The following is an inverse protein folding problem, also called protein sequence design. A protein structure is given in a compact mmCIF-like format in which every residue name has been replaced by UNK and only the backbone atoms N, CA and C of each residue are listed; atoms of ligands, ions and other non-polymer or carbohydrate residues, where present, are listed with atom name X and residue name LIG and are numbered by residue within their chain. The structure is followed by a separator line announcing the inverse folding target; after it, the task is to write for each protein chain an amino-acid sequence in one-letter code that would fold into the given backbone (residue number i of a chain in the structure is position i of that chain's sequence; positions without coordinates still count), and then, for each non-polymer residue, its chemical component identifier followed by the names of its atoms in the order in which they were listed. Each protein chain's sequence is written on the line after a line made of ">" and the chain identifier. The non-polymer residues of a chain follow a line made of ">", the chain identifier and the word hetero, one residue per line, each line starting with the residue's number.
data_IF_682794208644
#
_entry.id   IF_682794208644
#
_cell.length_a   1.000
_cell.length_b   1.000
_cell.length_c   1.000
_cell.angle_alpha   90.00
_cell.angle_beta   90.00
_cell.angle_gamma   90.00
#
_symmetry.space_group_name_H-M   'P 1'
#
loop_
_entity.id
_entity.type
_entity.pdbx_description
1 polymer ?
#
# COMPACT_ATOMS: atom_id res chain seq x y z
N UNK A 1 10.62 -4.25 -15.51
CA UNK A 1 11.42 -5.14 -14.75
C UNK A 1 11.87 -6.15 -15.07
N UNK A 2 13.08 -6.44 -14.33
CA UNK A 2 13.64 -7.56 -14.56
C UNK A 2 13.64 -8.90 -13.54
N UNK A 3 13.78 -9.95 -13.64
CA UNK A 3 13.40 -10.69 -12.58
C UNK A 3 14.16 -11.10 -11.23
N UNK A 4 15.40 -10.10 -11.57
CA UNK A 4 15.87 -10.14 -10.09
C UNK A 4 15.48 -9.19 -9.64
N UNK A 5 14.84 -8.11 -9.74
CA UNK A 5 14.10 -6.20 -9.71
C UNK A 5 12.72 -6.85 -8.99
N UNK A 6 11.59 -7.90 -9.66
CA UNK A 6 10.41 -8.34 -9.30
C UNK A 6 10.61 -9.52 -8.11
N UNK A 7 11.64 -10.40 -7.84
CA UNK A 7 12.34 -10.90 -7.12
C UNK A 7 13.01 -10.29 -5.58
N UNK A 8 13.26 -9.15 -6.11
CA UNK A 8 13.76 -8.29 -4.67
C UNK A 8 12.57 -7.18 -4.20
N UNK A 9 11.30 -6.85 -5.41
CA UNK A 9 10.45 -6.61 -4.83
C UNK A 9 9.51 -7.65 -3.70
N UNK A 10 9.10 -9.17 -4.55
CA UNK A 10 8.61 -9.93 -3.43
C UNK A 10 9.42 -10.23 -2.16
N UNK A 11 10.44 -10.04 -2.47
CA UNK A 11 11.50 -10.48 -1.03
C UNK A 11 11.21 -8.97 0.03
N UNK A 12 10.98 -8.07 -0.53
CA UNK A 12 10.43 -6.84 0.51
C UNK A 12 9.30 -6.99 0.96
N UNK A 13 8.48 -7.27 0.40
CA UNK A 13 6.92 -8.23 1.04
C UNK A 13 7.12 -9.07 1.74
N UNK A 14 8.01 -10.12 1.46
CA UNK A 14 7.34 -11.61 2.00
C UNK A 14 8.06 -12.08 2.45
N UNK A 15 10.11 -11.27 2.01
CA UNK A 15 11.43 -12.27 2.67
C UNK A 15 11.48 -12.15 4.11
N UNK A 16 10.26 -12.16 5.08
CA UNK A 16 10.37 -12.48 6.32
C UNK A 16 9.55 -14.08 6.61
N UNK A 17 8.81 -14.39 5.58
CA UNK A 17 7.91 -15.65 5.60
C UNK A 17 8.72 -16.92 5.09
N UNK A 18 8.64 -18.08 5.21
CA UNK A 18 9.14 -19.46 4.83
C UNK A 18 8.52 -19.48 3.96
N UNK A 19 8.67 -18.96 2.39
CA UNK A 19 7.99 -19.25 1.35
C UNK A 19 8.90 -20.38 0.42
N UNK A 20 7.75 -20.92 -0.29
CA UNK A 20 8.43 -21.74 -1.13
C UNK A 20 8.33 -21.39 -2.63
N UNK A 21 9.41 -20.56 -3.26
CA UNK A 21 8.79 -19.31 -4.37
C UNK A 21 9.38 -20.07 -5.66
N UNK A 22 8.20 -20.16 -6.70
CA UNK A 22 8.63 -20.70 -8.29
C UNK A 22 8.37 -19.28 -9.14
N UNK A 23 9.17 -19.16 -9.69
CA UNK A 23 9.22 -17.99 -11.26
C UNK A 23 8.33 -18.77 -11.90
N UNK A 24 7.26 -17.97 -12.60
CA UNK A 24 6.14 -17.48 -13.53
C UNK A 24 6.13 -16.84 -14.56
N UNK A 25 5.32 -16.99 -15.72
CA UNK A 25 4.86 -15.66 -16.44
C UNK A 25 3.77 -15.32 -16.10
N UNK A 26 2.61 -16.15 -15.45
CA UNK A 26 1.00 -15.87 -15.12
C UNK A 26 0.83 -16.38 -13.67
N UNK A 27 1.05 -16.01 -12.39
CA UNK A 27 1.61 -14.67 -12.49
C UNK A 27 3.07 -14.40 -12.17
N UNK A 28 3.49 -13.18 -12.18
CA UNK A 28 5.25 -13.42 -12.04
C UNK A 28 5.95 -14.64 -11.13
N UNK A 29 5.40 -15.01 -9.85
CA UNK A 29 5.94 -15.83 -9.01
C UNK A 29 4.73 -16.63 -8.13
N UNK A 30 4.66 -17.79 -7.81
CA UNK A 30 3.87 -18.91 -7.41
C UNK A 30 4.58 -18.96 -6.06
N UNK A 31 3.91 -18.82 -5.02
CA UNK A 31 4.42 -18.70 -3.84
C UNK A 31 3.70 -20.04 -3.17
N UNK A 32 4.33 -21.05 -2.34
CA UNK A 32 3.42 -22.01 -1.29
C UNK A 32 4.12 -21.88 0.37
N UNK A 33 2.89 -21.37 0.94
CA UNK A 33 3.24 -20.89 2.60
C UNK A 33 2.68 -22.05 2.85
N UNK A 34 3.17 -23.06 4.02
CA UNK A 34 3.22 -23.98 4.71
C UNK A 34 2.05 -24.32 5.13
N UNK A 35 1.51 -23.09 5.46
CA UNK A 35 0.31 -23.20 6.13
C UNK A 35 -1.52 -23.03 5.69
N UNK A 36 -0.97 -21.79 4.57
CA UNK A 36 -1.69 -21.04 3.94
C UNK A 36 -2.34 -21.24 2.53
N UNK A 37 -1.43 -22.48 1.86
CA UNK A 37 -1.65 -22.75 0.84
C UNK A 37 -0.52 -22.14 -0.14
N UNK A 38 -1.54 -22.20 -1.65
CA UNK A 38 -0.99 -21.58 -2.73
C UNK A 38 -1.57 -20.43 -3.15
N UNK A 39 -0.51 -19.38 -3.83
CA UNK A 39 -0.78 -18.05 -4.24
C UNK A 39 0.07 -17.69 -4.88
N UNK A 40 -0.83 -16.79 -5.77
CA UNK A 40 0.25 -16.36 -7.24
C UNK A 40 0.67 -14.17 -6.18
N UNK A 41 1.52 -14.46 -6.82
CA UNK A 41 2.50 -12.47 -7.07
C UNK A 41 2.71 -12.36 -8.56
N UNK A 42 1.93 -11.18 -8.31
CA UNK A 42 2.21 -10.41 -9.98
C UNK A 42 2.79 -9.11 -9.29
N UNK A 43 4.23 -8.68 -9.80
CA UNK A 43 4.52 -7.44 -9.66
C UNK A 43 5.27 -6.60 -10.98
N UNK A 44 4.72 -5.31 -10.89
CA UNK A 44 4.55 -4.04 -11.11
C UNK A 44 5.41 -2.64 -11.21
N UNK A 45 5.93 -2.70 -12.42
CA UNK A 45 6.93 -1.41 -11.91
C UNK A 45 5.75 -0.25 -12.11
N UNK A 46 5.87 1.33 -11.24
CA UNK A 46 5.07 2.26 -11.23
C UNK A 46 6.05 3.31 -11.77
N UNK A 47 5.28 4.01 -13.00
CA UNK A 47 5.93 5.04 -13.73
C UNK A 47 4.99 6.38 -13.76
N UNK A 48 5.63 7.36 -13.61
CA UNK A 48 4.52 8.48 -13.23
C UNK A 48 4.27 9.36 -15.05
N UNK A 49 5.11 8.48 -16.31
CA UNK A 49 4.18 8.63 -17.53
C UNK A 49 5.26 7.22 -18.37
N UNK A 50 4.46 7.32 -19.13
CA UNK A 50 5.32 5.85 -20.20
C UNK A 50 6.40 6.54 -20.55
N UNK A 51 7.04 7.78 -21.13
CA UNK A 51 8.05 8.29 -20.99
C UNK A 51 9.14 8.12 -20.18
N UNK A 52 8.90 8.35 -18.65
CA UNK A 52 9.45 7.84 -18.02
C UNK A 52 9.50 6.36 -17.80
N UNK A 53 9.44 5.65 -18.34
CA UNK A 53 8.84 4.09 -18.07
C UNK A 53 9.95 3.70 -19.24
N UNK A 54 10.04 4.74 -20.20
CA UNK A 54 10.81 4.49 -21.47
C UNK A 54 12.72 4.67 -21.14
N UNK A 55 12.65 6.19 -20.60
CA UNK A 55 13.70 6.51 -19.99
C UNK A 55 14.22 5.58 -19.16
N UNK A 56 13.73 4.94 -18.06
CA UNK A 56 14.28 3.94 -17.67
C UNK A 56 14.95 2.78 -18.26
N UNK A 57 13.94 2.31 -18.70
CA UNK A 57 13.89 0.63 -19.25
C UNK A 57 14.51 0.46 -20.17
N UNK A 58 14.38 1.42 -21.61
CA UNK A 58 15.70 1.14 -22.73
C UNK A 58 17.20 2.11 -22.35
N UNK A 59 17.76 0.87 -22.32
CA UNK A 59 19.32 0.90 -22.43
C UNK A 59 19.66 1.99 -23.29
N UNK A 60 20.33 2.90 -22.77
CA UNK A 60 21.14 4.40 -22.70
C UNK A 60 19.99 5.44 -23.41
N UNK A 61 19.18 5.28 -23.58
CA UNK A 61 18.09 5.97 -24.35
C UNK A 61 18.31 7.57 -23.73
N UNK A 62 18.17 7.85 -22.42
CA UNK A 62 18.54 9.27 -22.09
C UNK A 62 19.76 9.99 -22.72
N UNK A 63 20.91 8.90 -23.20
CA UNK A 63 22.56 9.25 -24.00
C UNK A 63 21.92 9.83 -25.07
N UNK A 64 21.19 8.91 -25.62
CA UNK A 64 20.62 8.97 -27.28
C UNK A 64 19.78 10.19 -27.79
N UNK A 65 18.75 10.78 -26.49
CA UNK A 65 18.36 11.94 -26.70
C UNK A 65 19.22 13.08 -26.54
N UNK A 66 19.99 13.14 -24.99
CA UNK A 66 21.00 14.01 -24.73
C UNK A 66 21.95 14.61 -25.58
N UNK A 67 22.65 13.53 -26.39
CA UNK A 67 23.32 13.49 -27.05
C UNK A 67 23.34 13.89 -28.79
N UNK A 68 22.01 13.28 -28.96
CA UNK A 68 22.16 13.51 -30.90
C UNK A 68 20.29 13.54 -30.56
N UNK A 69 19.71 14.10 -29.83
CA UNK A 69 17.95 14.37 -29.97
C UNK A 69 17.16 13.42 -30.93
N UNK A 70 17.69 11.87 -30.62
CA UNK A 70 17.25 10.82 -31.13
C UNK A 70 16.20 10.10 -29.99
N UNK A 71 14.99 10.67 -30.25
CA UNK A 71 13.73 9.66 -29.64
C UNK A 71 13.30 8.72 -30.41
N UNK A 72 12.82 7.76 -29.65
CA UNK A 72 12.49 6.56 -30.18
C UNK A 72 11.32 5.83 -30.15
N UNK A 73 9.68 7.30 -29.28
CA UNK A 73 8.69 7.10 -29.32
C UNK A 73 7.85 8.80 -30.16
N UNK A 74 7.19 8.69 -31.04
CA UNK A 74 6.87 9.95 -31.41
C UNK A 74 6.28 11.20 -30.34
N UNK A 75 5.89 10.86 -28.48
CA UNK A 75 4.69 11.16 -27.98
C UNK A 75 6.24 11.86 -27.33
N UNK A 76 7.53 11.33 -27.16
CA UNK A 76 8.70 11.48 -26.84
C UNK A 76 9.03 12.90 -26.57
N UNK A 77 8.49 13.07 -28.25
CA UNK A 77 9.50 14.55 -28.43
C UNK A 77 8.82 16.08 -28.01
N UNK A 78 7.56 15.78 -27.39
CA UNK A 78 7.01 17.00 -26.79
C UNK A 78 6.89 16.89 -25.32
N UNK A 79 6.82 15.60 -25.31
CA UNK A 79 7.08 15.30 -23.28
C UNK A 79 8.94 15.42 -22.50
N UNK A 80 9.85 14.97 -23.47
CA UNK A 80 11.10 15.18 -23.14
C UNK A 80 11.78 16.33 -23.62
N UNK A 81 12.28 17.13 -22.56
CA UNK A 81 13.12 18.17 -22.88
C UNK A 81 14.36 17.99 -22.60
N UNK A 82 15.76 18.72 -23.54
CA UNK A 82 16.84 18.47 -23.26
C UNK A 82 17.19 19.97 -22.81
N UNK A 83 17.87 20.32 -21.19
CA UNK A 83 18.20 21.50 -20.59
C UNK A 83 19.67 21.55 -20.58
N UNK A 84 20.39 22.57 -20.35
CA UNK A 84 22.00 22.99 -19.93
C UNK A 84 21.42 23.53 -18.50
N UNK A 85 21.76 22.70 -17.68
CA UNK A 85 22.15 22.67 -16.26
C UNK A 85 23.71 23.12 -15.42
N UNK A 86 23.53 23.45 -14.83
CA UNK A 86 25.06 23.85 -13.73
C UNK A 86 24.73 22.99 -12.49
N UNK A 87 25.41 21.49 -12.79
CA UNK A 87 25.71 21.21 -11.15
C UNK A 87 27.10 21.76 -10.55
N UNK A 88 26.63 21.52 -8.82
CA UNK A 88 27.03 22.09 -7.96
C UNK A 88 27.90 21.39 -7.11
N UNK A 89 28.98 20.80 -6.97
CA UNK A 89 29.76 19.85 -6.08
C UNK A 89 29.80 20.49 -4.88
N UNK A 90 28.57 19.86 -3.74
CA UNK A 90 28.82 20.69 -2.54
C UNK A 90 30.14 20.53 -1.43
N UNK A 91 30.58 19.56 -2.01
CA UNK A 91 32.14 19.51 -1.17
C UNK A 91 33.48 20.83 -1.71
N UNK A 92 33.64 20.84 -3.30
CA UNK A 92 34.20 21.65 -3.58
C UNK A 92 33.88 23.25 -3.88
N UNK A 93 32.47 23.64 -4.14
CA UNK A 93 32.36 24.70 -5.03
C UNK A 93 32.25 24.35 -6.39
N UNK A 94 32.64 23.13 -6.61
CA UNK A 94 32.60 23.51 -8.33
C UNK A 94 31.30 23.60 -8.97
N UNK A 95 31.34 24.22 -10.20
CA UNK A 95 30.18 24.20 -11.31
C UNK A 95 30.71 23.20 -12.35
N UNK A 96 29.62 22.39 -13.02
CA UNK A 96 29.69 21.66 -13.99
C UNK A 96 28.71 21.70 -14.95
N UNK A 97 28.68 22.65 -15.84
CA UNK A 97 27.76 22.37 -16.88
C UNK A 97 27.63 20.90 -17.96
N UNK A 98 26.19 20.92 -17.75
CA UNK A 98 25.13 19.20 -18.49
C UNK A 98 24.31 19.74 -18.63
N UNK A 99 24.28 19.24 -19.79
CA UNK A 99 22.68 18.52 -20.77
C UNK A 99 21.96 17.60 -20.14
N UNK A 100 21.14 17.83 -19.50
CA UNK A 100 20.12 16.55 -18.44
C UNK A 100 18.55 16.93 -19.30
N UNK A 101 17.88 15.76 -18.63
CA UNK A 101 16.61 16.09 -19.19
C UNK A 101 15.55 16.24 -17.71
N UNK A 102 15.53 17.39 -17.52
CA UNK A 102 14.52 17.87 -16.17
C UNK A 102 13.21 17.13 -16.59
N UNK A 103 12.74 16.14 -15.36
CA UNK A 103 11.40 15.45 -15.20
C UNK A 103 10.70 16.36 -13.66
N UNK A 104 9.51 16.61 -14.70
CA UNK A 104 8.12 16.89 -13.11
C UNK A 104 7.86 15.77 -12.00
N UNK A 105 8.28 16.03 -10.87
CA UNK A 105 7.95 15.20 -9.87
C UNK A 105 6.49 15.27 -9.61
N UNK A 106 5.29 13.99 -9.94
CA UNK A 106 4.15 14.07 -9.66
C UNK A 106 3.74 14.13 -8.35
N UNK A 107 2.45 15.15 -8.22
CA UNK A 107 2.02 15.45 -6.72
C UNK A 107 1.33 13.83 -6.22
N UNK A 108 1.53 13.36 -5.05
CA UNK A 108 0.69 12.15 -4.73
C UNK A 108 -0.69 12.16 -4.98
N UNK A 109 -1.78 13.09 -5.31
CA UNK A 109 -3.01 13.53 -5.68
C UNK A 109 -2.41 13.12 -7.16
N UNK A 110 -1.53 13.36 -8.22
CA UNK A 110 -1.65 12.72 -9.57
C UNK A 110 -1.33 11.35 -9.75
N UNK A 111 -0.22 10.88 -8.66
CA UNK A 111 -0.45 9.19 -8.68
C UNK A 111 -0.79 8.10 -7.90
N UNK A 112 -1.88 8.82 -7.51
CA UNK A 112 -3.24 7.55 -6.89
C UNK A 112 -3.91 7.29 -8.42
N UNK A 113 -4.71 8.51 -8.82
CA UNK A 113 -5.73 8.14 -9.86
C UNK A 113 -4.71 6.59 -10.96
N UNK A 114 -3.21 6.62 -11.11
CA UNK A 114 -2.62 5.67 -12.08
C UNK A 114 -2.36 4.65 -11.41
N UNK A 115 -2.33 4.54 -9.87
CA UNK A 115 -2.16 3.39 -8.95
C UNK A 115 -3.18 2.99 -9.20
N UNK A 116 -4.64 3.47 -9.07
CA UNK A 116 -5.82 3.21 -9.02
C UNK A 116 -5.40 1.97 -10.22
N UNK A 117 -5.95 2.76 -11.38
CA UNK A 117 -5.53 2.28 -13.20
C UNK A 117 -4.94 1.26 -13.18
N UNK A 118 -3.52 0.79 -12.70
CA UNK A 118 -2.83 0.06 -12.63
C UNK A 118 -3.34 -1.15 -11.97
N UNK A 119 -4.03 -1.20 -10.90
CA UNK A 119 -4.59 -1.78 -9.89
C UNK A 119 -5.90 -2.96 -10.82
N UNK A 120 -6.45 -1.62 -11.42
CA UNK A 120 -7.83 -2.18 -12.02
C UNK A 120 -7.04 -2.94 -13.66
N UNK A 121 -6.02 -2.89 -14.11
CA UNK A 121 -5.66 -3.09 -15.24
C UNK A 121 -4.99 -4.43 -15.10
N UNK A 122 -4.08 -4.84 -13.78
CA UNK A 122 -4.07 -5.93 -13.29
C UNK A 122 -4.95 -6.76 -12.96
N UNK A 123 -5.63 -6.43 -12.17
CA UNK A 123 -6.96 -7.15 -11.79
C UNK A 123 -8.00 -8.09 -12.73
N UNK A 124 -8.15 -7.09 -13.70
CA UNK A 124 -8.70 -7.75 -15.16
C UNK A 124 -7.78 -9.23 -15.78
N UNK A 125 -6.32 -8.99 -16.07
CA UNK A 125 -5.32 -9.65 -16.29
C UNK A 125 -5.73 -10.95 -15.36
N UNK A 126 -5.97 -10.56 -14.18
CA UNK A 126 -5.35 -11.73 -12.93
C UNK A 126 -6.83 -13.11 -13.42
N UNK A 127 -7.92 -12.57 -13.95
CA UNK A 127 -9.17 -13.37 -14.37
C UNK A 127 -8.49 -14.24 -15.10
N UNK A 128 -7.47 -14.64 -15.74
CA UNK A 128 -7.16 -15.26 -17.00
C UNK A 128 -5.72 -15.92 -16.66
N UNK A 129 -5.23 -15.75 -14.80
CA UNK A 129 -4.53 -16.78 -14.22
C UNK A 129 -4.79 -17.78 -14.18
N UNK A 130 -3.46 -19.04 -13.54
CA UNK A 130 -3.58 -20.38 -13.26
C UNK A 130 -4.89 -20.66 -12.33
N UNK A 131 -6.03 -20.89 -12.72
CA UNK A 131 -7.61 -21.34 -11.75
C UNK A 131 -6.72 -21.95 -10.60
N UNK A 132 -5.89 -23.06 -10.76
CA UNK A 132 -5.44 -23.55 -9.43
C UNK A 132 -4.74 -22.55 -8.16
N UNK A 133 -4.89 -21.16 -8.63
CA UNK A 133 -4.19 -20.39 -7.45
C UNK A 133 -5.47 -20.08 -6.58
N UNK A 134 -5.67 -19.68 -5.03
CA UNK A 134 -6.34 -19.30 -3.98
C UNK A 134 -6.76 -18.16 -4.47
N UNK A 135 -5.83 -17.34 -4.60
CA UNK A 135 -5.32 -16.13 -4.86
C UNK A 135 -4.12 -15.19 -5.06
N UNK A 136 -4.28 -14.18 -6.29
CA UNK A 136 -3.37 -13.72 -6.04
C UNK A 136 -3.32 -11.93 -5.56
N UNK A 137 -1.63 -11.75 -5.04
CA UNK A 137 -1.43 -10.36 -4.91
C UNK A 137 -0.93 -9.56 -5.89
N UNK A 138 -0.94 -8.23 -5.54
CA UNK A 138 0.02 -7.42 -6.91
C UNK A 138 0.80 -6.54 -5.69
N UNK A 139 2.12 -6.56 -6.23
CA UNK A 139 3.31 -5.82 -6.00
C UNK A 139 3.25 -4.37 -7.05
N UNK A 140 2.87 -3.15 -6.51
CA UNK A 140 3.43 -2.34 -7.51
C UNK A 140 5.03 -1.51 -6.70
N UNK A 141 5.80 -1.73 -7.68
CA UNK A 141 7.00 -1.30 -6.90
C UNK A 141 7.33 0.14 -7.71
N UNK A 142 7.54 1.41 -6.94
CA UNK A 142 7.73 2.83 -7.26
C UNK A 142 9.44 2.68 -6.96
N UNK A 143 10.38 1.79 -8.02
CA UNK A 143 11.82 2.39 -7.66
C UNK A 143 12.26 3.60 -8.53
N UNK A 144 11.31 4.84 -8.94
CA UNK A 144 11.50 5.56 -9.89
C UNK A 144 11.54 6.50 -8.90
N UNK A 145 10.77 5.94 -7.26
CA UNK A 145 10.54 7.34 -6.29
C UNK A 145 9.19 8.93 -7.22
N UNK A 146 8.86 8.12 -8.09
CA UNK A 146 7.61 8.95 -8.17
C UNK A 146 6.41 9.44 -7.35
N UNK A 147 6.53 7.87 -6.30
CA UNK A 147 5.60 8.78 -5.71
C UNK A 147 6.50 8.94 -3.90
N UNK A 148 6.60 10.22 -3.86
CA UNK A 148 7.19 10.97 -2.90
C UNK A 148 6.34 10.80 -1.57
N UNK A 149 6.69 10.35 -0.76
CA UNK A 149 5.55 10.63 0.10
C UNK A 149 6.48 11.01 1.28
N UNK A 150 5.78 12.26 2.31
CA UNK A 150 6.32 12.61 3.50
C UNK A 150 5.41 11.79 4.60
N UNK A 151 4.80 11.26 4.46
CA UNK A 151 4.17 10.51 5.37
C UNK A 151 2.84 9.34 4.36
N UNK A 152 2.70 8.36 5.15
CA UNK A 152 2.01 7.09 4.99
C UNK A 152 0.57 7.79 4.51
N UNK A 153 -0.28 9.01 5.67
CA UNK A 153 -1.46 9.12 5.63
C UNK A 153 -1.16 10.13 4.78
N UNK A 154 -0.76 11.39 3.81
CA UNK A 154 -1.09 11.72 2.77
C UNK A 154 -1.55 11.12 1.75
N UNK A 155 -1.13 9.94 1.17
CA UNK A 155 -1.21 8.69 0.28
C UNK A 155 -2.16 8.03 0.54
N UNK A 156 -2.96 7.44 1.49
CA UNK A 156 -4.18 7.43 1.96
C UNK A 156 -4.83 8.31 2.05
N UNK A 157 -5.02 9.33 2.47
CA UNK A 157 -5.83 10.82 1.92
C UNK A 157 -6.22 10.96 1.07
N UNK A 158 -5.24 11.18 0.01
CA UNK A 158 -5.57 11.04 -1.47
C UNK A 158 -6.37 10.37 -2.14
N UNK A 159 -5.92 8.86 -1.77
CA UNK A 159 -6.89 7.38 -2.29
C UNK A 159 -7.85 7.42 -1.92
N UNK A 160 -8.47 7.83 -0.25
CA UNK A 160 -9.33 7.69 0.19
C UNK A 160 -10.18 8.77 -0.74
N UNK A 161 -9.91 10.33 -0.58
CA UNK A 161 -10.68 11.11 -1.47
C UNK A 161 -11.00 10.87 -2.46
N UNK A 162 -9.84 10.29 -3.77
CA UNK A 162 -10.37 9.47 -4.80
C UNK A 162 -11.33 8.36 -5.17
N UNK A 163 -11.28 7.66 -4.20
CA UNK A 163 -12.52 6.46 -4.46
C UNK A 163 -13.67 6.74 -4.05
N UNK A 164 -13.83 7.89 -2.81
CA UNK A 164 -15.13 8.43 -2.59
C UNK A 164 -16.10 9.24 -3.77
N UNK A 165 -15.00 10.02 -4.60
CA UNK A 165 -15.59 10.19 -5.91
C UNK A 165 -15.81 9.28 -6.98
N UNK A 166 -14.99 8.35 -7.06
CA UNK A 166 -14.74 6.89 -8.12
C UNK A 166 -15.67 5.64 -7.23
N UNK A 167 -16.74 5.61 -7.58
CA UNK A 167 -17.35 4.45 -7.09
C UNK A 167 -16.99 3.30 -7.25
N UNK A 168 -16.33 2.29 -5.75
CA UNK A 168 -16.53 1.03 -5.69
C UNK A 168 -15.01 -0.08 -6.41
N UNK A 169 -14.69 0.68 -7.39
CA UNK A 169 -14.37 -0.14 -8.66
C UNK A 169 -12.80 -0.81 -7.87
N UNK A 170 -11.88 -0.36 -7.29
CA UNK A 170 -10.80 -1.02 -6.16
C UNK A 170 -11.38 -1.85 -5.99
N UNK A 171 -12.36 -1.91 -5.33
CA UNK A 171 -12.88 -2.64 -4.18
C UNK A 171 -13.30 -4.10 -4.69
N UNK A 172 -13.80 -4.12 -5.99
CA UNK A 172 -14.12 -5.04 -7.02
C UNK A 172 -13.09 -6.26 -7.27
N UNK A 173 -11.78 -5.60 -7.47
CA UNK A 173 -10.44 -6.16 -8.16
C UNK A 173 -10.35 -7.73 -7.49
N UNK A 174 -10.06 -8.86 -8.28
CA UNK A 174 -10.15 -10.23 -7.51
C UNK A 174 -8.52 -10.38 -7.10
N UNK A 175 -7.91 -9.90 -6.83
CA UNK A 175 -6.59 -9.24 -6.10
C UNK A 175 -7.07 -9.44 -4.58
N UNK A 176 -6.09 -10.53 -3.99
CA UNK A 176 -6.19 -10.29 -2.59
C UNK A 176 -5.70 -9.05 -1.85
N UNK A 177 -4.62 -8.62 -1.79
CA UNK A 177 -4.19 -7.69 -1.11
C UNK A 177 -3.39 -6.83 -2.31
N UNK A 178 -2.95 -5.59 -2.27
CA UNK A 178 -2.10 -4.43 -3.01
C UNK A 178 -1.45 -3.71 -2.25
N UNK A 179 0.06 -4.11 -2.87
CA UNK A 179 0.98 -3.45 -1.67
C UNK A 179 1.78 -2.32 -2.87
N UNK A 180 2.40 -1.34 -2.30
CA UNK A 180 3.08 -0.65 -2.62
C UNK A 180 4.37 -0.24 -1.99
N UNK A 181 5.36 -0.06 -2.69
CA UNK A 181 6.74 -0.53 -2.46
C UNK A 181 6.99 1.35 -3.28
N UNK A 182 7.34 1.99 -1.98
CA UNK A 182 7.47 3.63 -2.49
C UNK A 182 8.68 4.17 -1.69
N UNK A 183 9.32 5.51 -1.60
CA UNK A 183 9.85 5.93 -0.53
C UNK A 183 9.00 6.79 0.23
N UNK A 184 9.40 7.21 1.88
CA UNK A 184 8.33 7.71 2.89
C UNK A 184 9.14 8.62 3.45
N UNK A 185 9.40 10.08 3.08
CA UNK A 185 10.44 10.75 3.67
C UNK A 185 11.58 10.38 4.49
N UNK A 186 12.05 10.59 5.54
CA UNK A 186 13.24 10.03 6.96
C UNK A 186 13.33 8.65 7.08
N UNK A 187 11.86 7.96 7.12
CA UNK A 187 11.68 6.78 7.00
C UNK A 187 12.43 5.74 5.65
N UNK A 188 12.21 6.45 4.94
CA UNK A 188 13.35 5.53 3.50
C UNK A 188 12.15 5.15 2.67
N UNK A 189 12.18 3.51 2.40
CA UNK A 189 11.25 2.39 2.23
C UNK A 189 10.58 1.82 2.79
N UNK A 190 9.18 2.41 2.58
CA UNK A 190 7.87 1.57 3.16
C UNK A 190 7.37 0.77 2.49
N UNK A 191 6.52 -0.58 2.36
CA UNK A 191 5.60 -1.09 2.30
C UNK A 191 4.25 -0.55 2.74
N UNK A 192 3.72 -0.34 1.79
CA UNK A 192 1.97 -0.17 2.36
C UNK A 192 0.90 -0.64 1.57
N UNK A 193 0.40 -1.98 2.41
CA UNK A 193 -0.95 -2.54 1.96
C UNK A 193 -1.96 -2.40 2.00
N UNK A 194 -2.58 -1.69 0.65
CA UNK A 194 -3.55 -0.66 0.37
C UNK A 194 -4.88 -1.11 0.75
N UNK A 195 -5.07 -2.52 0.19
CA UNK A 195 -6.20 -2.48 0.66
C UNK A 195 -7.01 -2.89 2.54
N UNK A 196 -5.61 -3.38 3.25
CA UNK A 196 -5.71 -3.58 4.44
C UNK A 196 -5.83 -2.27 5.13
N UNK A 197 -5.44 -1.01 4.47
CA UNK A 197 -5.57 0.63 5.04
C UNK A 197 -6.45 0.86 4.36
N UNK A 198 -6.86 0.72 3.69
CA UNK A 198 -8.41 0.99 3.69
C UNK A 198 -9.71 0.26 4.23
N UNK A 199 -9.64 -0.91 4.54
CA UNK A 199 -10.60 -1.02 5.48
C UNK A 199 -9.98 -1.14 6.94
N UNK A 200 -9.31 -1.17 7.48
CA UNK A 200 -9.05 -0.08 8.69
C UNK A 200 -9.52 1.02 8.64
N UNK A 201 -8.89 2.22 8.16
CA UNK A 201 -9.33 3.37 7.83
C UNK A 201 -11.10 3.37 7.62
N UNK A 202 -11.90 2.42 6.96
CA UNK A 202 -13.37 3.12 7.17
C UNK A 202 -13.72 2.21 8.56
N UNK A 203 -13.25 1.66 9.21
CA UNK A 203 -13.76 0.83 10.89
C UNK A 203 -13.39 2.11 11.89
N UNK A 204 -12.14 3.01 11.54
CA UNK A 204 -12.21 4.52 12.02
C UNK A 204 -13.12 4.88 12.19
N UNK A 205 -13.26 5.58 10.34
CA UNK A 205 -14.26 6.62 10.10
C UNK A 205 -15.57 6.24 10.91
N UNK A 206 -16.11 4.72 10.48
CA UNK A 206 -17.07 4.67 10.81
C UNK A 206 -17.55 4.49 12.73
N UNK A 207 -16.60 4.49 12.80
CA UNK A 207 -16.47 4.55 14.56
C UNK A 207 -16.39 5.95 15.47
N UNK A 208 -15.73 6.53 14.47
CA UNK A 208 -16.26 8.27 14.56
C UNK A 208 -17.63 8.95 14.64
N UNK A 209 -17.85 8.27 13.36
CA UNK A 209 -19.33 8.44 13.08
C UNK A 209 -20.43 8.21 13.87
N UNK A 210 -20.27 7.02 14.34
CA UNK A 210 -21.09 6.03 14.98
C UNK A 210 -21.18 6.81 16.47
N UNK A 211 -19.87 6.76 17.21
CA UNK A 211 -19.84 7.36 18.11
C UNK A 211 -20.68 8.69 18.73
N UNK A 212 -20.49 9.58 17.54
CA UNK A 212 -21.37 10.93 17.35
C UNK A 212 -22.64 10.98 17.12
N UNK A 213 -22.94 9.73 16.51
CA UNK A 213 -24.61 9.43 16.53
C UNK A 213 -25.02 9.12 18.06
N UNK A 214 -24.53 8.31 18.26
CA UNK A 214 -25.12 7.55 19.78
C UNK A 214 -25.22 8.65 20.47
N UNK A 215 -24.23 9.54 20.81
CA UNK A 215 -23.82 10.02 22.11
C UNK A 215 -25.13 11.19 21.94
N UNK A 216 -25.54 11.23 20.53
CA UNK A 216 -27.33 11.64 20.60
C UNK A 216 -28.23 11.29 20.94
N UNK A 217 -28.00 10.05 20.95
CA UNK A 217 -29.72 9.09 21.15
C UNK A 217 -29.17 8.33 22.38
N UNK A 218 -30.20 8.79 23.25
CA UNK A 218 -29.81 8.41 24.95
C UNK A 218 -30.59 6.89 25.37
N UNK A 219 -30.55 5.85 24.31
CA UNK A 219 -31.29 4.20 25.02
C UNK A 219 -30.66 3.11 24.02
N UNK A 220 -30.26 2.54 24.94
CA UNK A 220 -29.69 1.08 24.64
C UNK A 220 -28.26 1.19 23.36
N UNK A 221 -27.56 1.79 23.90
CA UNK A 221 -26.19 1.51 22.90
C UNK A 221 -25.34 -0.02 23.56
N UNK A 222 -25.57 -1.10 22.49
CA UNK A 222 -24.82 -2.28 22.94
C UNK A 222 -23.58 -2.35 22.14
N UNK A 223 -22.95 -3.00 22.71
CA UNK A 223 -21.78 -3.28 21.63
C UNK A 223 -21.78 -4.17 20.55
N UNK A 224 -23.09 -5.06 20.89
CA UNK A 224 -23.30 -6.51 19.70
C UNK A 224 -23.92 -5.03 18.73
N UNK A 225 -25.32 -3.73 18.83
CA UNK A 225 -25.44 -2.61 17.95
C UNK A 225 -24.43 -2.23 16.69
N UNK A 226 -23.37 -1.86 17.91
CA UNK A 226 -22.46 -1.49 16.93
C UNK A 226 -21.90 -2.46 16.16
N UNK A 227 -21.37 -3.41 16.51
CA UNK A 227 -21.12 -4.29 15.98
C UNK A 227 -21.70 -4.73 14.42
N UNK A 228 -23.24 -4.94 15.15
CA UNK A 228 -23.79 -5.64 13.72
C UNK A 228 -23.75 -4.60 12.69
N UNK A 229 -23.93 -3.33 13.19
CA UNK A 229 -23.98 -2.18 12.40
C UNK A 229 -22.72 -1.61 11.28
N UNK A 230 -21.30 -2.19 12.17
CA UNK A 230 -20.36 -2.54 11.49
C UNK A 230 -20.10 -3.23 10.63
N UNK A 231 -20.88 -4.42 11.15
CA UNK A 231 -20.61 -5.63 9.87
C UNK A 231 -21.20 -5.64 8.66
N UNK A 232 -22.35 -4.99 8.77
CA UNK A 232 -23.68 -4.42 7.68
C UNK A 232 -23.07 -2.97 6.56
N UNK A 233 -22.30 -2.59 7.37
CA UNK A 233 -21.78 -0.78 6.88
C UNK A 233 -20.55 -2.14 6.05
N UNK A 234 -18.98 -2.48 6.27
CA UNK A 234 -18.16 -3.24 5.88
C UNK A 234 -18.33 -4.53 4.28
N UNK A 235 -19.51 -5.18 4.86
CA UNK A 235 -20.54 -6.03 3.93
C UNK A 235 -20.50 -5.22 2.42
N UNK A 236 -21.22 -3.83 2.47
CA UNK A 236 -21.50 -3.01 1.75
C UNK A 236 -20.69 -2.51 1.07
N UNK A 237 -19.38 -1.90 1.55
CA UNK A 237 -18.27 -1.44 1.18
C UNK A 237 -16.97 -2.36 0.78
N UNK A 238 -16.90 -3.31 1.46
CA UNK A 238 -15.58 -4.60 0.83
C UNK A 238 -16.23 -5.79 0.69
N UNK A 239 -16.63 -6.06 -0.65
CA UNK A 239 -17.67 -7.27 -0.42
C UNK A 239 -16.34 -8.47 -0.20
N UNK A 240 -16.65 -9.31 0.33
CA UNK A 240 -15.84 -10.49 0.62
C UNK A 240 -15.39 -10.23 2.04
N UNK A 241 -15.43 -9.26 2.95
CA UNK A 241 -15.18 -9.01 4.29
C UNK A 241 -16.00 -10.32 4.69
N UNK A 242 -15.24 -11.52 5.59
CA UNK A 242 -15.41 -12.22 6.60
C UNK A 242 -15.62 -11.76 7.77
N UNK A 243 -16.83 -12.40 8.37
CA UNK A 243 -17.15 -12.15 10.47
C UNK A 243 -17.11 -13.79 10.92
N UNK A 244 -16.36 -13.42 12.17
CA UNK A 244 -16.06 -14.48 12.92
C UNK A 244 -15.96 -14.08 14.17
N UNK A 245 -16.73 -15.11 15.12
CA UNK A 245 -16.67 -14.31 16.73
C UNK A 245 -15.80 -16.41 17.29
N UNK A 246 -14.73 -15.92 18.00
CA UNK A 246 -14.47 -16.80 19.02
C UNK A 246 -14.35 -16.77 20.35
N UNK A 247 -14.07 -17.45 21.19
CA UNK A 247 -14.35 -17.11 22.62
C UNK A 247 -14.88 -15.76 22.91
N UNK A 248 -15.36 -14.86 22.58
CA UNK A 248 -16.07 -13.16 22.87
C UNK A 248 -15.43 -12.26 21.78
N UNK A 249 -14.19 -12.72 21.36
CA UNK A 249 -13.68 -11.88 20.34
C UNK A 249 -14.34 -12.05 19.29
N UNK A 250 -14.46 -11.04 18.97
CA UNK A 250 -15.19 -10.67 17.53
C UNK A 250 -13.74 -9.89 16.40
N UNK A 251 -14.40 -10.46 15.41
CA UNK A 251 -13.09 -10.60 13.80
C UNK A 251 -13.78 -10.03 12.60
N UNK A 252 -13.51 -9.17 11.98
CA UNK A 252 -13.89 -8.80 10.52
C UNK A 252 -12.50 -8.83 9.58
N UNK A 253 -12.49 -9.77 8.87
CA UNK A 253 -11.65 -10.10 7.74
C UNK A 253 -11.44 -9.40 6.38
N UNK A 254 -11.13 -8.95 6.17
CA UNK A 254 -10.25 -8.54 4.33
C UNK A 254 -9.31 -8.30 4.10
N UNK A 255 -9.32 -8.72 2.55
CA UNK A 255 -8.17 -9.09 1.98
C UNK A 255 -6.69 -9.89 2.83
N UNK A 256 -5.81 -9.10 3.13
CA UNK A 256 -4.73 -9.67 4.12
C UNK A 256 -4.86 -9.37 5.59
N UNK A 257 -5.86 -8.55 5.64
CA UNK A 257 -5.85 -7.84 7.17
C UNK A 257 -7.16 -8.29 7.94
N UNK A 258 -7.09 -8.55 9.70
CA UNK A 258 -7.40 -8.81 10.28
C UNK A 258 -7.79 -7.75 11.26
N UNK A 259 -9.19 -6.87 11.52
CA UNK A 259 -9.58 -6.27 12.79
C UNK A 259 -10.23 -7.35 13.50
N UNK A 260 -9.66 -7.44 15.02
CA UNK A 260 -10.23 -8.05 16.24
C UNK A 260 -10.66 -7.33 17.06
N UNK A 261 -12.01 -7.36 17.70
CA UNK A 261 -11.98 -6.82 18.96
C UNK A 261 -12.07 -8.04 20.13
N UNK A 262 -11.38 -7.51 21.18
CA UNK A 262 -11.45 -8.89 22.15
C UNK A 262 -12.39 -9.01 23.34
N UNK A 263 -12.92 -9.69 24.13
CA UNK A 263 -13.57 -9.77 24.88
C UNK A 263 -13.96 -8.66 25.80
N UNK A 264 -12.40 -8.59 25.85
CA UNK A 264 -11.63 -6.98 27.13
C UNK A 264 -12.00 -5.94 26.32
N UNK A 265 -12.68 -5.73 25.32
CA UNK A 265 -12.42 -4.68 24.03
C UNK A 265 -11.62 -3.99 24.17
N UNK A 266 -10.91 -4.78 23.82
CA UNK A 266 -9.23 -4.28 23.20
C UNK A 266 -9.31 -4.86 21.89
N UNK A 267 -9.15 -3.85 20.83
CA UNK A 267 -8.42 -3.76 19.48
C UNK A 267 -7.14 -4.49 18.93
N UNK A 268 -7.29 -5.05 17.91
CA UNK A 268 -6.42 -5.67 17.75
C UNK A 268 -6.16 -5.75 15.92
N UNK A 269 -5.60 -5.54 15.18
CA UNK A 269 -5.01 -5.42 13.87
C UNK A 269 -3.96 -6.35 13.11
N UNK A 270 -4.23 -7.02 12.37
CA UNK A 270 -3.14 -8.59 11.89
C UNK A 270 -3.34 -8.34 10.41
N UNK A 271 -2.24 -8.30 9.73
CA UNK A 271 -1.72 -8.04 8.72
C UNK A 271 -1.28 -9.78 8.73
N UNK A 272 -1.97 -10.42 7.60
CA UNK A 272 -2.30 -12.15 7.33
C UNK A 272 -1.42 -12.15 6.30
N UNK A 273 -0.57 -11.79 6.00
CA UNK A 273 0.01 -11.89 3.89
C UNK A 273 0.51 -13.24 3.59
N UNK A 274 -0.01 -14.42 4.63
CA UNK A 274 0.08 -15.63 4.13
C UNK A 274 -0.98 -15.80 4.81
N UNK A 275 -2.51 -16.34 4.78
CA UNK A 275 -3.89 -16.39 5.01
C UNK A 275 -4.08 -17.13 5.60
N UNK A 276 -3.54 -17.13 7.37
CA UNK A 276 -4.15 -18.46 8.17
C UNK A 276 -5.48 -18.25 8.65
N UNK A 277 -6.11 -19.38 8.29
CA UNK A 277 -7.17 -19.09 9.24
C UNK A 277 -7.30 -20.23 10.17
N UNK A 278 -6.39 -20.63 10.71
CA UNK A 278 -6.70 -21.92 11.40
C UNK A 278 -4.91 -21.66 12.82
N UNK A 279 -4.21 -20.88 12.55
CA UNK A 279 -3.04 -20.08 13.65
C UNK A 279 -3.26 -18.28 13.84
N UNK A 280 -4.07 -18.22 14.84
CA UNK A 280 -3.66 -16.91 15.22
C UNK A 280 -2.55 -16.93 16.14
N UNK A 281 -1.71 -16.32 15.83
CA UNK A 281 -0.99 -15.78 16.90
C UNK A 281 -0.59 -13.87 16.30
N UNK A 282 -1.73 -13.48 17.91
CA UNK A 282 -1.63 -12.09 17.92
C UNK A 282 -0.38 -11.25 17.79
N UNK A 283 0.12 -10.71 16.82
CA UNK A 283 1.35 -9.54 16.47
C UNK A 283 1.22 -8.89 18.23
N UNK A 284 1.84 -9.00 19.33
CA UNK A 284 2.60 -8.19 20.14
C UNK A 284 1.62 -8.63 21.30
N UNK A 285 2.06 -8.58 22.57
CA UNK A 285 1.64 -9.14 23.98
C UNK A 285 2.23 -7.16 23.88
N UNK A 286 1.41 -6.58 24.83
CA UNK A 286 1.41 -5.61 25.57
C UNK A 286 2.13 -4.21 24.97
N UNK A 287 1.25 -3.69 24.54
CA UNK A 287 1.71 -2.09 24.57
C UNK A 287 0.21 -1.40 25.56
N UNK A 288 -0.05 -1.07 26.32
CA UNK A 288 -1.24 -0.12 27.01
C UNK A 288 -0.53 1.63 25.90
N UNK A 289 -1.42 1.22 25.06
CA UNK A 289 -1.99 2.65 24.39
C UNK A 289 -3.30 3.23 24.05
N UNK A 290 -3.83 4.36 24.17
CA UNK A 290 -5.22 4.29 24.06
C UNK A 290 -5.35 5.05 23.15
N UNK A 291 -6.72 4.25 22.36
CA UNK A 291 -6.61 5.28 20.91
C UNK A 291 -8.03 5.97 21.05
N UNK A 292 -7.85 7.20 20.72
CA UNK A 292 -9.22 7.95 20.48
C UNK A 292 -9.26 8.88 21.67
N UNK A 293 -8.52 10.34 21.65
CA UNK A 293 -9.11 11.43 22.45
C UNK A 293 -9.42 12.40 21.75
N UNK A 294 -10.62 12.16 20.70
CA UNK A 294 -11.34 13.52 20.56
C UNK A 294 -12.14 13.51 21.42
N UNK A 295 -11.77 14.30 22.79
CA UNK A 295 -12.38 14.52 23.79
C UNK A 295 -14.06 14.86 23.73
N UNK A 296 -14.68 13.80 24.59
CA UNK A 296 -15.81 14.04 25.57
C UNK A 296 -15.84 12.86 26.57
N UNK A 297 -14.89 13.15 27.64
CA UNK A 297 -14.85 12.64 29.17
C UNK A 297 -13.72 13.68 29.75
N UNK A 298 -13.76 14.97 30.33
CA UNK A 298 -13.07 15.65 31.28
C UNK A 298 -12.19 15.16 31.88
N UNK A 299 -10.68 14.74 31.52
CA UNK A 299 -9.73 15.11 32.85
C UNK A 299 -8.76 16.25 32.78
N UNK A 300 -8.66 17.11 33.17
CA UNK A 300 -7.66 18.39 32.82
C UNK A 300 -6.01 18.00 32.83
N UNK A 301 -5.75 16.77 33.38
CA UNK A 301 -4.25 17.12 34.04
C UNK A 301 -3.55 16.95 32.84
N UNK A 302 -3.40 15.61 32.00
CA UNK A 302 -2.75 15.53 31.57
C UNK A 302 -2.65 15.46 29.61
N UNK A 303 -1.94 16.44 28.83
CA UNK A 303 -1.94 16.69 27.76
C UNK A 303 -0.90 15.46 27.26
N UNK A 304 -1.74 14.51 26.06
CA UNK A 304 -0.46 14.16 25.26
C UNK A 304 -1.44 13.48 24.25
N UNK A 305 -0.99 13.65 22.82
CA UNK A 305 -1.07 13.93 21.74
C UNK A 305 -1.03 12.56 20.63
N UNK A 306 -2.00 11.33 20.33
CA UNK A 306 -1.93 10.25 19.71
C UNK A 306 -2.04 10.49 18.16
N UNK A 307 -1.33 9.90 17.48
CA UNK A 307 -0.93 10.12 15.77
C UNK A 307 -1.33 8.45 14.99
N UNK A 308 -2.00 8.37 13.97
CA UNK A 308 -2.42 7.40 13.28
C UNK A 308 -1.40 6.40 13.07
N UNK A 309 -1.01 5.03 13.43
CA UNK A 309 -0.08 3.97 13.15
C UNK A 309 -0.72 3.61 11.69
N UNK A 310 -0.16 4.15 10.42
CA UNK A 310 -0.37 3.14 9.56
C UNK A 310 0.51 1.63 10.04
N UNK A 311 -0.32 0.76 8.78
CA UNK A 311 0.64 -0.62 8.57
C UNK A 311 1.69 0.09 7.92
N UNK A 312 2.79 0.00 8.74
CA UNK A 312 4.18 0.64 8.44
C UNK A 312 5.44 -0.42 8.55
N UNK A 313 6.02 -1.49 7.34
CA UNK A 313 6.78 -1.96 7.81
C UNK A 313 8.07 -1.70 7.25
N UNK A 314 9.42 -1.61 8.35
CA UNK A 314 10.66 -0.61 8.30
C UNK A 314 11.42 -1.69 7.47
N UNK A 315 11.94 -2.10 6.29
CA UNK A 315 12.98 -2.88 5.92
C UNK A 315 14.45 -2.09 6.66
N UNK A 316 15.64 -2.96 6.62
CA UNK A 316 16.93 -2.30 6.91
C UNK A 316 17.17 -2.29 5.58
N UNK A 317 17.69 -1.22 5.16
CA UNK A 317 17.97 -0.54 3.91
C UNK A 317 19.55 -1.51 3.96
N UNK A 318 19.62 -2.33 2.75
CA UNK A 318 20.92 -3.22 2.87
C UNK A 318 22.24 -2.36 2.51
N UNK A 319 22.99 -2.13 3.76
CA UNK A 319 24.55 -1.36 3.37
C UNK A 319 25.02 -1.44 2.30
N UNK A 320 25.08 -0.44 1.33
CA UNK A 320 25.41 -0.46 0.16
C UNK A 320 26.95 -0.65 0.31
N UNK A 321 27.43 -1.38 -0.44
CA UNK A 321 29.22 -1.94 -0.53
C UNK A 321 29.72 -0.70 -1.18
N UNK A 322 30.67 -0.03 -0.47
CA UNK A 322 31.28 0.60 -1.19
C UNK A 322 32.44 -0.08 -2.68
N UNK A 323 31.65 0.82 -3.56
CA UNK A 323 32.11 0.07 -5.05
C UNK A 323 34.01 0.53 -4.91
#
# INVERSE_FOLDING_TARGET
>A
MNKIEERAALDAVFGIYPLIIKEQERPDFRCLHPTTGEFGVEVTEFHASESDARLRNIRNYPLDIIKNGKYRHKDDVGEICVEEVVYHVAATGQQIPLRAIPRRVPTVRECVPKIVDMINDKGMKCAGYDSDLRSTDLIISDLNNAVRLNRVGEFLGCLHDYLCGSSAVVMVSPLREVYLLCLCGEIGRVCIPIYGNLFVGEIAVFDEIYSRHISALSEDNTVGRYLATLAAHLAARFPGTVFSESEGDVSFKFASTVWTLSAEQKVFITDMRCGDELAWEALSSESNVDPFQASIFNDPEQGRVNEFRCYELHFPVPETRPC
#
